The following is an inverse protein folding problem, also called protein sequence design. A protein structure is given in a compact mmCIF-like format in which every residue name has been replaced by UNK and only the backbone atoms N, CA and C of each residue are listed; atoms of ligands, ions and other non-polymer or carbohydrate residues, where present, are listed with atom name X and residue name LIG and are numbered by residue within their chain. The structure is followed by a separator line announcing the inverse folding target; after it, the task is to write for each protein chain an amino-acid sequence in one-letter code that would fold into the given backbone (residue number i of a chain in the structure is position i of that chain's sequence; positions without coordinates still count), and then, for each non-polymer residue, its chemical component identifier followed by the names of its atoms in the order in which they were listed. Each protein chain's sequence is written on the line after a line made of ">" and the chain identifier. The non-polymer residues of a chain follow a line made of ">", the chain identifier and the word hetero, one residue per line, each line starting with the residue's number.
data_IF_714416253088
#
_entry.id   IF_714416253088
#
_cell.length_a   1.000
_cell.length_b   1.000
_cell.length_c   1.000
_cell.angle_alpha   90.00
_cell.angle_beta   90.00
_cell.angle_gamma   90.00
#
_symmetry.space_group_name_H-M   'P 1'
#
loop_
_entity.id
_entity.type
_entity.pdbx_description
1 polymer ?
#
# COMPACT_ATOMS: atom_id res chain seq x y z
N UNK A 1 7.88 -9.61 -11.86
CA UNK A 1 8.47 -10.55 -11.28
C UNK A 1 8.10 -10.95 -9.99
N UNK A 2 7.46 -11.63 -9.24
CA UNK A 2 7.29 -11.42 -8.00
C UNK A 2 8.57 -12.14 -7.07
N UNK A 3 8.81 -11.21 -6.21
CA UNK A 3 9.93 -11.91 -5.65
C UNK A 3 9.82 -13.44 -4.87
N UNK A 4 10.27 -14.27 -4.88
CA UNK A 4 9.79 -15.86 -3.76
C UNK A 4 11.16 -15.96 -2.68
N UNK A 5 12.18 -14.95 -2.51
CA UNK A 5 13.12 -14.83 -1.28
C UNK A 5 13.40 -13.81 -1.01
N UNK A 6 14.05 -13.28 -0.03
CA UNK A 6 14.49 -12.20 0.63
C UNK A 6 13.61 -11.35 1.78
N UNK A 7 13.83 -10.23 2.47
CA UNK A 7 13.12 -9.59 2.90
C UNK A 7 13.52 -7.91 2.80
N UNK A 8 12.35 -6.84 2.52
CA UNK A 8 12.35 -5.90 3.16
C UNK A 8 12.04 -4.73 4.20
N UNK A 9 12.90 -3.98 4.59
CA UNK A 9 12.37 -3.37 6.26
C UNK A 9 12.81 -1.87 6.05
N UNK A 10 12.34 -1.67 5.91
CA UNK A 10 12.76 0.09 6.10
C UNK A 10 12.14 1.46 7.36
N UNK A 11 12.67 1.84 8.23
CA UNK A 11 11.93 2.71 8.96
C UNK A 11 12.69 4.22 8.64
N UNK A 12 11.73 5.35 8.40
CA UNK A 12 12.06 6.44 7.73
C UNK A 12 11.31 7.24 8.50
N UNK A 13 12.06 8.18 9.64
CA UNK A 13 11.90 9.62 10.54
C UNK A 13 11.85 10.78 9.04
N UNK A 14 11.01 11.55 9.33
CA UNK A 14 11.39 12.81 8.54
C UNK A 14 10.54 14.13 9.37
N UNK A 15 11.53 15.08 9.29
CA UNK A 15 11.22 16.37 9.81
C UNK A 15 10.99 16.86 8.74
N UNK A 16 9.66 17.55 8.41
CA UNK A 16 9.59 18.67 7.74
C UNK A 16 9.43 20.74 8.14
N UNK A 17 9.84 21.18 7.79
CA UNK A 17 10.33 22.10 8.47
C UNK A 17 9.89 23.19 7.37
N UNK A 18 9.57 24.54 7.96
CA UNK A 18 9.08 26.03 6.95
C UNK A 18 9.96 26.27 6.63
N UNK A 19 10.31 26.21 5.30
CA UNK A 19 12.09 27.21 5.02
C UNK A 19 11.94 28.28 4.42
N UNK A 20 10.54 28.72 3.46
CA UNK A 20 10.37 29.77 2.81
C UNK A 20 8.79 30.24 2.44
N UNK A 21 7.70 29.26 2.81
CA UNK A 21 6.43 29.18 2.80
C UNK A 21 5.78 29.33 4.03
N UNK A 22 5.52 30.31 4.34
CA UNK A 22 4.92 30.34 5.91
C UNK A 22 3.42 29.53 5.66
N UNK A 23 3.85 28.30 5.81
CA UNK A 23 2.51 27.27 6.69
C UNK A 23 1.83 27.97 7.95
N UNK A 24 1.14 28.77 7.93
CA UNK A 24 0.17 29.16 8.98
C UNK A 24 0.37 28.58 10.48
N UNK A 25 1.12 27.94 10.58
CA UNK A 25 1.27 27.03 11.45
C UNK A 25 2.68 26.37 11.85
N UNK A 26 3.78 26.97 12.64
CA UNK A 26 4.74 27.40 13.13
C UNK A 26 5.40 25.90 13.56
N UNK A 27 4.43 24.76 12.99
CA UNK A 27 4.97 23.45 13.79
C UNK A 27 5.82 22.35 12.63
N UNK A 28 6.76 22.34 13.09
CA UNK A 28 7.68 21.46 12.24
C UNK A 28 6.49 20.18 12.02
N UNK A 29 6.61 19.90 10.54
CA UNK A 29 5.88 18.06 11.40
C UNK A 29 6.74 17.16 10.74
N UNK A 30 6.87 15.81 12.01
CA UNK A 30 7.11 14.94 12.82
C UNK A 30 6.75 13.51 11.51
N UNK A 31 7.62 12.58 11.16
CA UNK A 31 6.21 11.90 9.86
C UNK A 31 7.63 10.65 10.09
N UNK A 32 7.01 9.76 10.79
CA UNK A 32 7.24 8.27 11.00
C UNK A 32 6.44 7.11 9.48
N UNK A 33 7.54 6.42 9.11
CA UNK A 33 7.11 5.74 8.10
C UNK A 33 8.20 4.42 7.88
N UNK A 34 7.10 3.47 7.97
CA UNK A 34 7.61 2.06 8.13
C UNK A 34 7.08 1.24 7.51
N UNK A 35 7.90 0.23 6.32
CA UNK A 35 7.62 -0.46 5.46
C UNK A 35 8.31 -2.19 5.43
N UNK A 36 7.62 -3.00 5.50
CA UNK A 36 8.16 -4.73 6.00
C UNK A 36 7.48 -5.04 4.98
N UNK A 37 8.20 -6.48 3.96
CA UNK A 37 7.39 -7.57 3.09
C UNK A 37 8.15 -8.47 3.29
N UNK A 38 8.16 -9.78 3.23
CA UNK A 38 8.97 -10.73 3.51
C UNK A 38 8.15 -12.02 2.80
N UNK A 39 8.98 -12.21 1.20
CA UNK A 39 8.14 -13.44 0.40
C UNK A 39 8.53 -14.69 1.10
N UNK A 40 7.67 -15.62 1.07
CA UNK A 40 7.69 -17.10 1.51
C UNK A 40 7.58 -17.88 0.80
N UNK A 41 8.65 -18.49 0.05
CA UNK A 41 7.64 -19.53 -0.77
C UNK A 41 7.34 -21.00 -0.02
N UNK A 42 6.79 -21.21 -0.17
CA UNK A 42 6.01 -22.62 0.30
C UNK A 42 6.39 -23.86 -0.67
N UNK A 43 6.33 -23.41 -1.73
CA UNK A 43 6.45 -24.85 -3.08
C UNK A 43 7.50 -23.88 -4.00
N UNK A 44 8.11 -24.63 -4.78
CA UNK A 44 8.18 -24.25 -6.09
C UNK A 44 7.74 -23.09 -7.00
N UNK A 45 6.11 -23.49 -6.36
CA UNK A 45 4.70 -23.17 -7.45
C UNK A 45 4.21 -21.73 -6.13
N UNK A 46 4.14 -21.68 -5.34
CA UNK A 46 2.92 -21.02 -4.17
C UNK A 46 4.43 -20.02 -3.13
N UNK A 47 3.99 -19.08 -3.34
CA UNK A 47 4.43 -18.36 -2.75
C UNK A 47 3.22 -17.53 -1.90
N UNK A 48 3.98 -17.03 -0.71
CA UNK A 48 2.84 -16.10 0.16
C UNK A 48 4.49 -14.63 0.60
N UNK A 49 3.68 -13.49 0.53
CA UNK A 49 4.16 -12.20 0.57
C UNK A 49 3.13 -11.65 1.67
N UNK A 50 3.41 -11.42 3.21
CA UNK A 50 2.86 -10.71 4.35
C UNK A 50 4.01 -9.43 3.82
N UNK A 51 2.59 -8.18 3.77
CA UNK A 51 3.38 -6.78 3.73
C UNK A 51 2.56 -5.69 5.05
N UNK A 52 3.43 -4.88 5.35
CA UNK A 52 2.95 -4.08 6.33
C UNK A 52 3.76 -2.87 6.36
N UNK A 53 2.51 -1.57 5.75
CA UNK A 53 2.87 -0.43 5.74
C UNK A 53 2.38 0.67 6.64
N UNK A 54 2.95 1.28 7.52
CA UNK A 54 2.40 2.28 8.42
C UNK A 54 3.08 3.40 7.98
N UNK A 55 2.47 4.50 8.48
CA UNK A 55 3.11 6.08 8.12
C UNK A 55 2.24 6.51 9.19
N UNK A 56 2.69 7.83 10.32
CA UNK A 56 2.49 8.61 11.51
C UNK A 56 2.72 9.70 11.14
N UNK A 57 1.94 11.05 11.20
CA UNK A 57 2.11 12.28 11.49
C UNK A 57 2.09 12.57 12.83
N UNK A 58 2.94 12.89 13.50
CA UNK A 58 2.97 13.11 15.00
C UNK A 58 2.62 14.34 15.49
N UNK A 59 1.69 15.22 14.74
CA UNK A 59 0.99 16.29 15.40
C UNK A 59 -0.17 16.26 14.75
N UNK A 60 -0.78 17.08 15.94
CA UNK A 60 -2.35 17.35 16.15
C UNK A 60 -3.25 17.84 14.75
N UNK A 61 -2.47 19.15 14.44
CA UNK A 61 -3.05 19.55 12.84
C UNK A 61 -2.06 19.36 12.28
N UNK A 62 -2.45 18.70 10.66
CA UNK A 62 -1.66 18.37 9.36
C UNK A 62 -2.02 19.14 8.61
N UNK A 63 -1.84 20.04 7.71
CA UNK A 63 -2.36 20.31 6.71
C UNK A 63 -2.61 19.29 5.56
N UNK A 64 -3.62 19.24 5.00
CA UNK A 64 -4.15 18.36 3.80
C UNK A 64 -3.23 17.67 3.04
N UNK A 65 -2.28 18.67 2.38
CA UNK A 65 -1.05 17.79 1.89
C UNK A 65 -0.17 17.07 2.00
N UNK A 66 -0.06 16.62 4.08
CA UNK A 66 0.92 15.88 4.34
C UNK A 66 0.14 14.87 5.20
N UNK A 67 -1.54 15.08 4.84
CA UNK A 67 -2.56 13.82 5.51
C UNK A 67 -1.93 12.68 4.96
N UNK A 68 -2.02 11.33 5.22
CA UNK A 68 -2.18 10.28 4.73
C UNK A 68 -3.18 10.08 3.28
N UNK A 69 -2.70 9.36 2.36
CA UNK A 69 -3.90 9.01 1.55
C UNK A 69 -3.89 7.47 1.33
N UNK A 70 -5.19 7.07 1.18
CA UNK A 70 -5.02 5.79 0.60
C UNK A 70 -5.55 5.50 -0.65
N UNK A 71 -5.14 4.66 -1.10
CA UNK A 71 -5.67 4.43 -2.31
C UNK A 71 -4.41 3.91 -3.24
N UNK A 72 -4.84 3.45 -4.54
CA UNK A 72 -3.77 2.79 -5.71
C UNK A 72 -3.43 1.33 -5.40
N UNK A 73 -2.43 1.25 -5.80
CA UNK A 73 -2.30 -0.54 -5.96
C UNK A 73 -0.93 -0.48 -5.58
N UNK A 74 0.32 0.56 -5.44
CA UNK A 74 1.41 0.38 -4.99
C UNK A 74 1.60 2.17 -3.77
N UNK A 75 2.38 1.65 -2.99
CA UNK A 75 2.37 2.58 -2.08
C UNK A 75 3.66 3.58 -2.58
N UNK A 76 3.54 4.81 -2.06
CA UNK A 76 4.51 6.34 -2.36
C UNK A 76 4.14 6.23 -3.91
N UNK A 77 3.25 5.71 -4.67
CA UNK A 77 3.79 5.60 -6.35
C UNK A 77 3.00 6.96 -7.27
N UNK A 78 2.39 7.53 -6.55
CA UNK A 78 1.96 8.79 -7.03
C UNK A 78 2.13 9.61 -5.95
N UNK A 79 2.63 9.74 -4.57
CA UNK A 79 3.02 10.75 -3.65
C UNK A 79 3.26 9.99 -2.56
N UNK A 80 4.47 10.79 -1.77
CA UNK A 80 5.06 9.63 -0.84
C UNK A 80 4.12 9.29 0.49
N UNK A 81 3.52 10.05 0.47
CA UNK A 81 2.31 10.12 1.66
C UNK A 81 1.21 8.82 1.58
N UNK A 82 1.42 7.99 0.26
CA UNK A 82 0.54 6.97 -0.58
C UNK A 82 0.36 5.70 0.25
N UNK A 83 -0.67 5.41 0.59
CA UNK A 83 -0.90 3.55 1.39
C UNK A 83 -1.35 2.98 0.43
N UNK A 84 -1.28 1.92 -0.31
CA UNK A 84 -1.99 1.18 -1.01
C UNK A 84 -2.95 0.19 -0.73
N UNK A 85 -4.26 0.72 -1.31
CA UNK A 85 -5.55 -0.05 -0.55
C UNK A 85 -5.81 -1.00 -1.52
N UNK A 86 -5.65 -1.99 -2.04
CA UNK A 86 -5.61 -3.14 -2.86
C UNK A 86 -7.16 -3.29 -3.55
N UNK A 87 -7.43 -3.18 -4.71
CA UNK A 87 -8.72 -2.98 -5.01
C UNK A 87 -9.37 -1.63 -5.24
N UNK A 88 -8.76 -0.62 -4.78
CA UNK A 88 -8.87 0.65 -4.44
C UNK A 88 -9.02 1.46 -6.00
N UNK A 89 -9.60 2.01 -6.36
CA UNK A 89 -9.17 3.04 -8.01
C UNK A 89 -8.78 4.20 -7.57
N UNK A 90 -9.44 5.05 -6.95
CA UNK A 90 -9.88 6.31 -6.25
C UNK A 90 -8.30 6.64 -4.52
N UNK A 91 -8.26 7.08 -4.49
CA UNK A 91 -7.47 7.81 -3.39
C UNK A 91 -8.34 8.80 -2.94
N UNK A 92 -8.26 8.67 -1.23
CA UNK A 92 -8.78 9.06 -0.36
C UNK A 92 -7.86 9.61 0.43
N UNK A 93 -8.23 11.16 1.64
CA UNK A 93 -7.36 11.29 2.65
C UNK A 93 -7.73 10.74 3.87
N UNK A 94 -6.72 9.74 4.69
CA UNK A 94 -7.01 9.49 5.87
C UNK A 94 -6.57 10.59 7.13
N UNK A 95 -6.42 10.00 8.04
CA UNK A 95 -6.29 10.62 9.65
C UNK A 95 -4.44 10.47 9.78
N UNK A 96 -4.36 11.24 10.78
CA UNK A 96 -3.15 11.29 10.74
C UNK A 96 -2.08 9.77 11.00
N UNK A 97 -2.61 8.78 11.41
CA UNK A 97 -2.12 7.40 11.46
C UNK A 97 -2.73 6.88 10.83
N UNK A 98 -2.10 5.68 9.62
CA UNK A 98 -2.83 4.59 8.90
C UNK A 98 -1.49 3.57 9.07
N UNK A 99 -2.47 2.58 8.87
CA UNK A 99 -1.39 1.05 8.70
C UNK A 99 -2.18 0.32 8.45
N UNK A 100 -1.55 -0.08 6.82
CA UNK A 100 -2.51 -1.18 5.82
C UNK A 100 -1.03 -2.36 6.15
N UNK A 101 -1.95 -4.08 6.33
CA UNK A 101 -1.24 -4.85 6.24
C UNK A 101 -2.09 -5.70 5.50
N UNK A 102 -1.20 -6.73 4.41
CA UNK A 102 -1.34 -7.43 3.20
C UNK A 102 -1.24 -8.57 3.06
N UNK A 103 -1.73 -9.62 2.83
CA UNK A 103 -0.58 -11.10 2.48
C UNK A 103 -1.41 -11.26 1.23
N UNK A 104 -0.74 -11.28 0.05
CA UNK A 104 -0.36 -11.68 -1.44
C UNK A 104 -0.55 -12.94 -0.94
N UNK A 105 -1.22 -14.32 -1.99
CA UNK A 105 -0.52 -15.71 -2.35
C UNK A 105 -0.52 -15.54 -4.08
N UNK A 106 0.76 -16.00 -4.03
CA UNK A 106 1.14 -16.21 -5.67
C UNK A 106 1.17 -17.70 -5.74
N UNK A 107 1.00 -18.07 -7.40
CA UNK A 107 0.52 -19.35 -7.67
C UNK A 107 1.24 -19.95 -9.53
N UNK A 108 2.12 -20.02 -9.75
CA UNK A 108 2.87 -19.95 -10.74
C UNK A 108 2.80 -21.35 -11.26
N UNK A 109 1.62 -21.39 -12.04
CA UNK A 109 1.31 -22.77 -12.97
C UNK A 109 2.41 -22.83 -14.30
N UNK A 110 2.77 -21.87 -14.63
CA UNK A 110 4.01 -22.02 -15.62
C UNK A 110 4.81 -21.23 -15.17
N UNK A 111 6.48 -20.94 -16.19
CA UNK A 111 7.56 -19.99 -15.68
C UNK A 111 6.39 -18.75 -16.10
N UNK A 112 5.69 -18.66 -17.15
CA UNK A 112 4.94 -17.44 -17.97
C UNK A 112 3.79 -16.93 -17.00
N UNK A 113 3.42 -17.79 -16.53
CA UNK A 113 1.75 -17.63 -16.00
C UNK A 113 1.45 -17.92 -14.68
N UNK A 114 1.03 -17.11 -14.00
CA UNK A 114 0.62 -16.16 -12.69
C UNK A 114 -0.61 -15.94 -12.11
N UNK A 115 -1.23 -16.61 -11.06
CA UNK A 115 -2.58 -16.54 -10.37
C UNK A 115 -2.09 -15.49 -9.02
N UNK A 116 -2.72 -14.66 -9.18
CA UNK A 116 -2.67 -14.15 -7.65
C UNK A 116 -3.71 -13.76 -6.86
N UNK A 117 -3.49 -13.87 -5.52
CA UNK A 117 -5.02 -13.43 -4.94
C UNK A 117 -4.05 -12.28 -3.78
N UNK A 118 -4.96 -11.51 -3.40
CA UNK A 118 -3.99 -10.47 -1.74
C UNK A 118 -5.84 -10.19 -1.22
N UNK A 119 -5.26 -9.58 0.33
CA UNK A 119 -6.42 -9.30 1.17
C UNK A 119 -5.01 -8.74 1.94
N UNK A 120 -5.86 -7.39 2.06
CA UNK A 120 -5.78 -6.64 2.98
C UNK A 120 -6.58 -5.72 3.74
N UNK A 121 -5.65 -5.23 4.74
CA UNK A 121 -6.55 -4.33 5.74
C UNK A 121 -5.83 -3.07 5.91
N UNK A 122 -6.56 -2.27 5.94
CA UNK A 122 -6.17 -0.78 6.37
C UNK A 122 -6.77 -0.08 7.80
N UNK A 123 -5.94 0.15 8.31
CA UNK A 123 -6.47 0.96 9.74
C UNK A 123 -6.53 2.29 9.83
N UNK A 124 -7.16 3.08 10.00
CA UNK A 124 -6.89 4.92 9.93
C UNK A 124 -7.35 5.42 11.25
N UNK A 125 -6.62 6.39 11.70
CA UNK A 125 -6.75 6.94 13.16
C UNK A 125 -6.32 8.03 13.32
N UNK A 126 -6.55 9.10 14.29
CA UNK A 126 -5.94 10.31 14.47
C UNK A 126 -4.91 9.84 15.72
N UNK A 127 -5.01 8.54 16.79
CA UNK A 127 -3.86 8.45 17.27
C UNK A 127 -3.55 6.86 17.15
N UNK A 128 -1.92 6.87 17.72
CA UNK A 128 -1.27 5.64 17.65
C UNK A 128 -2.21 4.49 18.33
N UNK A 129 -2.63 5.07 19.73
CA UNK A 129 -3.79 3.99 20.60
C UNK A 129 -5.15 3.88 20.05
N UNK A 130 -5.54 4.60 19.32
CA UNK A 130 -6.66 4.39 18.66
C UNK A 130 -7.02 3.62 17.63
N UNK A 131 -6.12 3.40 17.02
CA UNK A 131 -5.77 2.26 15.72
C UNK A 131 -6.48 1.29 15.31
N UNK A 132 -7.22 0.66 16.58
CA UNK A 132 -7.78 -0.61 16.36
C UNK A 132 -8.91 -0.09 16.33
N UNK A 133 -9.32 1.32 17.37
CA UNK A 133 -10.34 1.47 16.95
C UNK A 133 -11.28 2.45 15.88
N UNK A 134 -10.45 2.59 14.99
CA UNK A 134 -10.41 3.25 14.32
C UNK A 134 -11.33 3.45 12.98
N UNK A 135 -11.23 4.10 11.64
CA UNK A 135 -11.96 3.51 10.65
C UNK A 135 -10.84 2.39 9.79
N UNK A 136 -11.93 1.59 9.45
CA UNK A 136 -10.63 0.08 9.01
C UNK A 136 -11.57 0.16 7.63
N UNK A 137 -10.76 -0.82 6.54
CA UNK A 137 -11.27 -0.74 5.11
C UNK A 137 -10.79 -2.28 4.76
N UNK A 138 -11.01 -3.37 4.82
CA UNK A 138 -10.91 -4.53 4.10
C UNK A 138 -10.85 -4.10 2.36
N UNK A 139 -9.60 -4.66 1.92
CA UNK A 139 -9.64 -4.85 0.73
C UNK A 139 -9.08 -6.35 0.41
N UNK A 140 -9.85 -6.58 -1.14
CA UNK A 140 -9.29 -7.92 -1.79
C UNK A 140 -9.13 -7.77 -3.14
N UNK A 141 -8.09 -8.39 -3.79
CA UNK A 141 -7.86 -8.45 -5.04
C UNK A 141 -7.78 -10.20 -5.90
N UNK A 142 -8.09 -10.57 -6.64
CA UNK A 142 -7.99 -11.48 -8.05
C UNK A 142 -7.01 -11.00 -9.10
N UNK A 143 -5.76 -11.87 -9.19
CA UNK A 143 -5.46 -11.44 -10.62
C UNK A 143 -4.78 -12.56 -11.43
N UNK A 144 -5.03 -12.22 -12.56
CA UNK A 144 -3.75 -12.80 -13.48
C UNK A 144 -2.75 -12.14 -14.13
N UNK A 145 -1.92 -13.11 -14.33
CA UNK A 145 -0.23 -12.27 -14.98
C UNK A 145 0.37 -13.36 -15.95
N UNK A 146 0.29 -12.71 -17.18
CA UNK A 146 1.34 -13.30 -18.53
C UNK A 146 2.26 -12.65 -18.48
N UNK A 147 3.73 -13.50 -18.27
CA UNK A 147 5.19 -12.57 -18.72
C UNK A 147 5.29 -12.74 -20.01
N UNK A 148 4.89 -11.69 -20.58
CA UNK A 148 5.11 -11.31 -22.23
C UNK A 148 6.61 -10.97 -22.84
N UNK A 149 6.95 -10.68 -23.78
CA UNK A 149 8.51 -10.28 -24.11
C UNK A 149 8.33 -8.91 -24.12
N UNK A 150 7.00 -8.06 -24.18
CA UNK A 150 7.00 -6.28 -23.46
C UNK A 150 6.86 -6.39 -22.07
N UNK A 151 6.91 -7.20 -21.55
CA UNK A 151 6.72 -7.29 -20.12
C UNK A 151 5.58 -8.01 -19.77
N UNK A 152 5.06 -8.04 -18.13
CA UNK A 152 4.07 -8.48 -17.69
C UNK A 152 2.91 -7.88 -17.94
N UNK A 153 2.03 -8.81 -18.53
CA UNK A 153 0.39 -8.48 -18.99
C UNK A 153 -0.17 -8.89 -17.36
N UNK A 154 -1.25 -7.82 -17.09
CA UNK A 154 -1.44 -8.42 -15.28
C UNK A 154 -3.41 -7.97 -16.03
N UNK A 155 -4.38 -8.73 -15.51
CA UNK A 155 -5.54 -8.60 -15.19
C UNK A 155 -5.84 -8.80 -14.60
N UNK A 156 -6.63 -8.07 -13.08
CA UNK A 156 -6.72 -7.93 -11.53
C UNK A 156 -8.50 -7.39 -11.72
N UNK A 157 -9.37 -8.38 -10.67
CA UNK A 157 -10.62 -7.49 -10.40
C UNK A 157 -10.17 -7.20 -8.68
N UNK A 158 -10.49 -6.15 -8.57
CA UNK A 158 -10.48 -5.79 -6.33
C UNK A 158 -11.78 -5.29 -6.33
N UNK A 159 -11.68 -5.61 -5.17
CA UNK A 159 -13.04 -5.20 -4.31
C UNK A 159 -11.93 -4.02 -3.00
N UNK A 160 -12.68 -3.46 -3.16
CA UNK A 160 -12.09 -2.07 -1.46
C UNK A 160 -13.11 -1.53 -1.02
N UNK A 161 -13.19 -1.88 0.57
CA UNK A 161 -14.18 -1.58 1.26
C UNK A 161 -13.96 0.17 1.41
N UNK A 162 -12.98 0.71 1.03
CA UNK A 162 -12.92 1.98 0.70
C UNK A 162 -13.81 2.62 -0.32
N UNK A 163 -14.04 2.59 -1.26
CA UNK A 163 -15.03 2.39 -2.22
C UNK A 163 -16.22 1.70 -2.21
N UNK A 164 -16.22 0.66 -1.35
CA UNK A 164 -17.11 -0.21 -1.29
C UNK A 164 -17.63 -0.35 -3.32
N UNK A 165 -16.93 -0.89 -4.07
CA UNK A 165 -16.82 -0.86 -5.18
C UNK A 165 -15.92 -2.37 -5.39
N UNK A 166 -16.16 -2.87 -6.79
CA UNK A 166 -15.50 -3.75 -7.57
C UNK A 166 -14.75 -2.84 -8.62
N UNK A 167 -13.25 -3.27 -8.87
CA UNK A 167 -12.71 -1.91 -10.03
C UNK A 167 -11.83 -3.08 -10.85
N UNK A 168 -12.01 -2.93 -12.21
CA UNK A 168 -11.52 -4.27 -12.92
C UNK A 168 -10.15 -3.18 -13.06
N UNK A 169 -8.64 -3.90 -12.94
CA UNK A 169 -7.57 -3.52 -13.73
C UNK A 169 -6.51 -3.65 -14.80
N UNK A 170 -6.15 -3.52 -15.82
CA UNK A 170 -5.27 -3.82 -16.66
C UNK A 170 -4.15 -3.08 -16.94
N UNK A 171 -3.19 -3.52 -16.64
CA UNK A 171 -1.42 -3.33 -16.97
C UNK A 171 -0.78 -3.94 -17.93
N UNK A 172 0.13 -3.77 -18.63
CA UNK A 172 1.30 -3.82 -19.70
C UNK A 172 2.38 -3.37 -19.26
N UNK A 173 3.31 -4.03 -18.99
CA UNK A 173 4.69 -3.79 -18.90
C UNK A 173 5.13 -3.63 -17.26
N UNK A 174 6.60 -3.43 -17.29
CA UNK A 174 7.13 -3.36 -15.84
C UNK A 174 7.02 -1.52 -15.30
N UNK A 175 6.50 -1.50 -14.07
CA UNK A 175 6.68 -0.57 -12.94
C UNK A 175 7.99 -0.38 -12.37
N UNK A 176 8.41 1.01 -12.89
CA UNK A 176 9.95 1.59 -12.29
C UNK A 176 9.12 2.55 -11.23
#
# INVERSE_FOLDING_TARGET
>A
DFPTSGQYFSFQYSLHTDNFVQLKNDIPLNVLKMNFYKPLSLTEKICITPRINARYVMNDSVPHMYRNVAGGRFDGHYLPQQISVQGSAGMEFLNNMALSADVTLHYNFTPKNYLYANINFTADSHHLHHLLNGRSYPGANLGYSYLSVAGPLRVELGYSGLSRRFHPYLSIGHYF
#
